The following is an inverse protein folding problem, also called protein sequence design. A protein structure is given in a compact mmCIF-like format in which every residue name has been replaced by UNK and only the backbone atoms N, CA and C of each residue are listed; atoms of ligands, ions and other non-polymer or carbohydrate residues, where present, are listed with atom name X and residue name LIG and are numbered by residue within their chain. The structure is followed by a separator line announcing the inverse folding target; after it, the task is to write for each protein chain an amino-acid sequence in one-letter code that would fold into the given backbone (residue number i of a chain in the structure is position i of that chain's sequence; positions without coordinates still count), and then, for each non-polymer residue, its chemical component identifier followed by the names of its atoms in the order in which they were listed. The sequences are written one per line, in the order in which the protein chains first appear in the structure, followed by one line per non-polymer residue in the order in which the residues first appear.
data_IF_565224093993
#
_entry.id   IF_565224093993
#
_cell.length_a   1.000
_cell.length_b   1.000
_cell.length_c   1.000
_cell.angle_alpha   90.00
_cell.angle_beta   90.00
_cell.angle_gamma   90.00
#
_symmetry.space_group_name_H-M   'P 1'
#
loop_
_entity.id
_entity.type
_entity.pdbx_description
1 polymer ?
#
# COMPACT_ATOMS: atom_id res chain seq x y z
N UNK A 1 26.19 2.81 -16.13
CA UNK A 1 26.28 3.75 -14.58
C UNK A 1 25.52 3.77 -13.99
N UNK A 2 24.04 3.91 -14.32
CA UNK A 2 23.07 3.86 -13.54
C UNK A 2 22.37 2.49 -12.79
N UNK A 3 22.69 1.51 -13.70
CA UNK A 3 22.91 -0.22 -12.56
C UNK A 3 23.59 0.39 -11.47
N UNK A 4 25.31 0.37 -11.75
CA UNK A 4 25.75 1.09 -10.50
C UNK A 4 25.15 1.60 -9.18
N UNK A 5 25.12 2.71 -10.09
CA UNK A 5 23.76 3.56 -8.63
C UNK A 5 22.84 2.50 -8.17
N UNK A 6 22.00 1.94 -9.06
CA UNK A 6 20.79 0.90 -8.55
C UNK A 6 21.51 0.00 -7.58
N UNK A 7 22.90 -0.48 -7.76
CA UNK A 7 23.16 -1.70 -6.98
C UNK A 7 23.49 -1.33 -5.84
N UNK A 8 24.46 0.21 -5.84
CA UNK A 8 24.56 0.93 -4.31
C UNK A 8 23.58 1.72 -3.69
N UNK A 9 22.91 2.01 -4.14
CA UNK A 9 21.76 3.04 -3.56
C UNK A 9 20.52 3.09 -3.46
N UNK A 10 19.85 1.57 -4.51
CA UNK A 10 18.60 1.09 -4.62
C UNK A 10 17.72 2.27 -5.19
N UNK A 11 18.14 3.14 -6.09
CA UNK A 11 17.15 3.88 -6.58
C UNK A 11 17.04 3.46 -7.91
N UNK A 12 15.90 3.01 -8.48
CA UNK A 12 15.49 2.38 -9.66
C UNK A 12 16.00 2.91 -10.62
N UNK A 13 16.42 2.83 -12.29
CA UNK A 13 16.84 3.32 -13.17
C UNK A 13 16.00 4.23 -13.80
N UNK A 14 14.73 3.84 -13.82
CA UNK A 14 13.82 4.83 -14.05
C UNK A 14 13.56 6.09 -13.33
N UNK A 15 13.86 6.05 -11.95
CA UNK A 15 13.93 7.41 -11.06
C UNK A 15 15.24 8.45 -11.64
N UNK A 16 15.87 7.37 -11.84
CA UNK A 16 17.28 8.03 -11.96
C UNK A 16 17.57 9.14 -12.99
N UNK A 17 18.09 10.48 -12.70
CA UNK A 17 18.49 11.44 -13.85
C UNK A 17 19.55 12.05 -13.33
N UNK A 18 20.80 11.55 -14.38
CA UNK A 18 22.26 11.89 -14.48
C UNK A 18 22.08 12.68 -15.25
N UNK A 19 22.88 14.10 -14.62
CA UNK A 19 22.91 15.14 -15.41
C UNK A 19 24.75 15.41 -15.27
N UNK A 20 25.14 16.20 -16.51
CA UNK A 20 26.55 16.43 -16.25
C UNK A 20 26.83 17.36 -17.53
N UNK A 21 27.56 18.36 -16.76
CA UNK A 21 27.89 20.13 -17.44
C UNK A 21 26.51 20.30 -17.80
N UNK A 22 25.37 20.29 -17.35
CA UNK A 22 24.18 20.81 -16.99
C UNK A 22 23.57 20.10 -18.38
N UNK A 23 23.94 18.77 -19.17
CA UNK A 23 23.21 17.90 -20.10
C UNK A 23 22.70 16.94 -19.33
N UNK A 24 21.23 16.66 -19.40
CA UNK A 24 20.82 15.05 -18.94
C UNK A 24 21.51 14.07 -19.92
N UNK A 25 22.09 13.28 -19.15
CA UNK A 25 22.56 12.04 -20.11
C UNK A 25 21.60 11.34 -20.68
N UNK A 26 21.58 10.81 -21.90
CA UNK A 26 20.51 9.85 -22.13
C UNK A 26 20.49 8.00 -21.79
N UNK A 27 19.94 7.28 -22.02
CA UNK A 27 20.20 5.82 -20.97
C UNK A 27 21.09 5.09 -22.13
N UNK A 28 21.10 5.43 -23.34
CA UNK A 28 22.07 4.78 -24.35
C UNK A 28 23.39 5.23 -24.70
N UNK A 29 23.62 6.54 -23.93
CA UNK A 29 24.92 7.14 -24.07
C UNK A 29 26.07 6.32 -23.23
N UNK A 30 26.45 5.79 -24.40
CA UNK A 30 27.91 4.85 -23.48
C UNK A 30 28.76 5.86 -23.58
N UNK A 31 29.35 5.17 -22.47
CA UNK A 31 30.80 5.97 -21.85
C UNK A 31 31.55 6.44 -22.46
N UNK A 32 32.22 5.19 -23.52
CA UNK A 32 32.89 5.97 -24.01
C UNK A 32 33.07 7.40 -25.40
N UNK A 33 31.77 7.43 -25.35
CA UNK A 33 31.33 8.15 -26.59
C UNK A 33 30.73 9.74 -25.84
N UNK A 34 31.48 10.22 -24.67
CA UNK A 34 30.90 10.88 -23.66
C UNK A 34 31.99 11.48 -23.46
N UNK A 35 32.10 13.20 -22.73
CA UNK A 35 33.29 13.96 -22.44
C UNK A 35 34.14 13.42 -20.64
N UNK A 36 32.64 12.56 -20.36
CA UNK A 36 32.80 12.09 -19.02
C UNK A 36 34.69 11.41 -18.29
N UNK A 37 35.59 12.30 -18.10
CA UNK A 37 37.24 11.81 -17.77
C UNK A 37 36.65 11.21 -16.58
N UNK A 38 38.07 10.80 -16.05
CA UNK A 38 38.39 10.52 -14.81
C UNK A 38 38.46 11.48 -13.79
N UNK A 39 37.34 11.05 -12.46
CA UNK A 39 37.12 12.08 -11.57
C UNK A 39 36.36 13.11 -11.94
N UNK A 40 35.32 12.89 -12.94
CA UNK A 40 34.33 13.77 -13.39
C UNK A 40 33.29 13.83 -12.28
N UNK A 41 32.61 15.09 -11.98
CA UNK A 41 31.64 14.78 -11.23
C UNK A 41 30.46 14.65 -12.13
N UNK A 42 29.09 13.83 -11.29
CA UNK A 42 27.77 13.86 -12.09
C UNK A 42 26.54 13.84 -10.81
N UNK A 43 26.17 14.91 -11.56
CA UNK A 43 25.18 15.04 -10.67
C UNK A 43 23.30 14.10 -10.33
N UNK A 44 23.00 13.45 -9.90
CA UNK A 44 21.74 12.22 -9.68
C UNK A 44 20.63 13.34 -9.27
N UNK A 45 19.96 13.62 -9.94
CA UNK A 45 18.70 13.83 -9.70
C UNK A 45 17.38 12.62 -9.37
N UNK A 46 16.69 12.73 -8.62
CA UNK A 46 16.04 11.19 -8.02
C UNK A 46 14.26 11.72 -8.18
N UNK A 47 13.49 11.70 -9.46
CA UNK A 47 12.30 11.84 -9.65
C UNK A 47 11.45 11.25 -8.45
N UNK A 48 10.55 11.83 -7.80
CA UNK A 48 9.90 11.66 -6.75
C UNK A 48 10.07 11.86 -5.35
N UNK A 49 10.97 12.58 -4.90
CA UNK A 49 11.21 12.12 -2.98
C UNK A 49 10.23 13.24 -2.50
N UNK A 50 9.38 13.07 -2.33
CA UNK A 50 8.58 13.48 -1.06
C UNK A 50 8.43 12.42 -0.41
N UNK A 51 9.00 12.64 0.82
CA UNK A 51 9.53 11.93 1.98
C UNK A 51 8.16 11.17 2.57
N UNK A 52 7.68 9.99 2.12
CA UNK A 52 6.98 8.93 2.64
C UNK A 52 7.52 8.09 3.50
N UNK A 53 6.46 7.40 4.58
CA UNK A 53 6.84 6.65 5.38
C UNK A 53 6.80 5.37 4.53
N UNK A 54 8.28 4.47 4.76
CA UNK A 54 9.10 3.68 4.27
C UNK A 54 8.44 2.58 4.64
N UNK A 55 8.29 1.05 4.08
CA UNK A 55 7.56 0.28 4.35
C UNK A 55 8.74 -1.23 3.76
N UNK A 56 9.13 -2.11 4.59
CA UNK A 56 9.44 -3.49 4.11
C UNK A 56 8.45 -4.85 3.80
N UNK A 57 9.03 -4.47 2.54
CA UNK A 57 8.30 -6.21 1.79
C UNK A 57 9.05 -7.10 1.69
N UNK A 58 9.12 -8.24 2.00
CA UNK A 58 9.88 -9.64 2.02
C UNK A 58 8.77 -10.25 0.88
N UNK A 59 9.15 -10.25 -0.46
CA UNK A 59 8.94 -11.28 -1.57
C UNK A 59 9.50 -12.44 -1.78
N UNK A 60 9.10 -13.32 -1.66
CA UNK A 60 9.26 -14.76 -2.01
C UNK A 60 9.21 -14.75 -3.10
N UNK A 61 10.37 -15.59 -3.71
CA UNK A 61 9.52 -16.38 -5.37
C UNK A 61 9.79 -17.49 -4.76
N UNK A 62 9.15 -18.45 -6.49
CA UNK A 62 8.96 -19.96 -5.90
C UNK A 62 10.28 -20.10 -6.32
N UNK A 63 10.83 -19.48 -7.22
CA UNK A 63 12.25 -20.00 -8.03
C UNK A 63 13.74 -19.82 -6.70
N UNK A 64 13.32 -19.62 -5.98
CA UNK A 64 14.36 -18.92 -4.88
C UNK A 64 14.14 -19.30 -3.72
N UNK A 65 14.64 -19.80 -3.24
CA UNK A 65 14.45 -20.68 -1.09
C UNK A 65 14.55 -19.43 -0.34
N UNK A 66 15.55 -18.25 -0.34
CA UNK A 66 15.24 -17.25 0.39
C UNK A 66 15.00 -16.18 -0.10
N UNK A 67 14.09 -15.18 0.75
CA UNK A 67 12.94 -14.02 0.41
C UNK A 67 14.00 -12.52 -0.24
N UNK A 68 13.80 -12.06 -0.30
CA UNK A 68 14.23 -10.39 -0.65
C UNK A 68 13.13 -9.78 0.01
N UNK A 69 14.39 -8.96 1.05
CA UNK A 69 13.90 -7.81 1.50
C UNK A 69 13.62 -6.45 0.49
N UNK A 70 12.93 -5.85 -0.20
CA UNK A 70 12.37 -4.76 -0.75
C UNK A 70 11.74 -3.25 0.19
N UNK A 71 12.73 -2.25 0.70
CA UNK A 71 12.16 -0.84 0.62
C UNK A 71 11.60 -0.47 -0.11
N UNK A 72 9.89 0.18 0.06
CA UNK A 72 8.80 0.69 -0.63
C UNK A 72 8.15 1.84 -0.12
N UNK A 73 7.97 2.79 -0.78
CA UNK A 73 7.14 3.91 0.24
C UNK A 73 5.49 3.47 0.37
N UNK A 74 5.01 3.58 1.09
CA UNK A 74 3.56 3.41 1.32
C UNK A 74 2.61 3.94 -0.17
N UNK A 75 3.28 5.27 -0.38
CA UNK A 75 2.32 5.64 -1.97
C UNK A 75 3.07 5.01 -3.12
N UNK A 76 3.70 4.10 -3.21
CA UNK A 76 4.40 3.50 -4.71
C UNK A 76 3.42 2.41 -4.71
N UNK A 77 3.11 1.72 -5.85
CA UNK A 77 2.24 0.75 -6.70
C UNK A 77 2.59 -0.28 -6.76
N UNK A 78 1.72 -1.14 -6.87
CA UNK A 78 2.76 -2.99 -7.32
C UNK A 78 3.08 -2.49 -8.60
N UNK A 79 2.64 -1.45 -9.30
CA UNK A 79 3.48 -1.71 -10.82
C UNK A 79 5.02 -1.37 -10.59
N UNK A 80 5.33 -0.49 -9.50
CA UNK A 80 6.81 -0.26 -9.14
C UNK A 80 7.18 -1.48 -8.22
N UNK A 81 6.45 -1.90 -7.82
CA UNK A 81 6.79 -3.24 -7.03
C UNK A 81 7.27 -4.13 -8.21
N UNK A 82 6.64 -4.43 -9.27
CA UNK A 82 7.27 -5.46 -10.25
C UNK A 82 8.40 -5.41 -11.04
N UNK A 83 8.75 -3.60 -11.01
CA UNK A 83 9.41 -3.17 -11.49
C UNK A 83 10.81 -3.07 -10.69
N UNK A 84 10.82 -2.70 -9.48
CA UNK A 84 12.07 -3.21 -8.55
C UNK A 84 12.40 -4.84 -8.62
N UNK A 85 11.42 -5.82 -8.42
CA UNK A 85 11.55 -7.25 -9.18
C UNK A 85 12.18 -7.62 -10.25
N UNK A 86 11.73 -6.77 -11.32
CA UNK A 86 12.21 -6.98 -12.25
C UNK A 86 13.69 -6.77 -12.61
N UNK A 87 14.04 -5.39 -11.71
CA UNK A 87 15.53 -5.34 -12.01
C UNK A 87 16.54 -5.91 -10.54
N UNK A 88 15.76 -6.48 -9.83
CA UNK A 88 16.73 -7.40 -8.76
C UNK A 88 17.07 -8.88 -9.36
N UNK A 89 16.03 -9.70 -10.56
CA UNK A 89 15.82 -11.03 -10.39
C UNK A 89 15.30 -11.30 -12.39
N UNK A 90 15.67 -9.77 -13.32
CA UNK A 90 15.93 -10.44 -14.37
C UNK A 90 14.74 -10.21 -15.27
N UNK A 91 13.89 -10.83 -14.53
CA UNK A 91 12.13 -11.34 -15.17
C UNK A 91 11.31 -10.00 -15.66
N UNK A 92 10.76 -10.48 -16.73
CA UNK A 92 10.09 -9.31 -17.43
C UNK A 92 8.76 -9.35 -16.46
N UNK A 93 8.32 -8.06 -16.14
CA UNK A 93 6.95 -7.00 -15.78
C UNK A 93 5.97 -8.27 -15.77
N UNK A 94 5.59 -8.15 -17.28
CA UNK A 94 4.90 -9.32 -17.52
C UNK A 94 4.72 -10.54 -17.13
N UNK A 95 5.55 -11.53 -17.25
CA UNK A 95 5.56 -12.82 -16.21
C UNK A 95 5.58 -12.76 -15.01
N UNK A 96 5.35 -11.33 -14.17
CA UNK A 96 5.18 -11.30 -12.75
C UNK A 96 3.64 -11.75 -12.08
N UNK A 97 3.39 -12.75 -11.59
CA UNK A 97 2.28 -12.72 -10.97
C UNK A 97 2.29 -12.80 -9.39
N UNK A 98 1.85 -11.62 -8.38
CA UNK A 98 2.11 -11.20 -7.23
C UNK A 98 1.07 -12.10 -6.43
N UNK A 99 1.80 -12.87 -5.43
CA UNK A 99 0.46 -13.21 -4.66
C UNK A 99 0.99 -12.87 -3.36
N UNK A 100 -0.02 -12.04 -2.35
CA UNK A 100 0.28 -11.40 -0.61
C UNK A 100 -0.06 -12.37 -0.03
N UNK A 101 1.02 -13.14 0.34
CA UNK A 101 0.98 -13.85 1.52
C UNK A 101 1.39 -13.30 3.02
N UNK A 102 0.54 -13.11 3.88
CA UNK A 102 0.56 -12.59 5.62
C UNK A 102 1.24 -13.55 6.55
N UNK A 103 2.42 -13.31 6.32
CA UNK A 103 2.77 -13.73 8.12
C UNK A 103 2.54 -13.01 9.00
N UNK A 104 1.08 -13.61 10.22
CA UNK A 104 0.97 -12.54 11.55
C UNK A 104 1.75 -12.85 11.75
N UNK A 105 2.53 -11.93 12.78
CA UNK A 105 3.72 -12.09 13.72
C UNK A 105 2.60 -11.46 14.75
N UNK A 106 1.98 -12.72 14.99
CA UNK A 106 1.56 -12.54 16.66
C UNK A 106 2.18 -12.46 17.63
N UNK A 107 2.78 -11.37 17.96
CA UNK A 107 3.42 -10.69 19.68
C UNK A 107 2.37 -10.55 20.67
N UNK A 108 1.65 -11.61 21.01
CA UNK A 108 0.98 -11.33 22.33
C UNK A 108 0.87 -12.26 22.78
N UNK A 109 1.17 -12.95 24.44
CA UNK A 109 1.32 -13.66 25.43
C UNK A 109 -0.33 -13.66 25.77
N UNK A 110 -1.07 -14.71 25.98
CA UNK A 110 -1.80 -15.39 26.90
C UNK A 110 -2.39 -16.39 26.94
N UNK A 111 -2.32 -17.88 27.34
CA UNK A 111 -3.31 -18.69 27.61
C UNK A 111 -4.74 -18.60 27.34
N UNK A 112 -5.11 -19.87 26.53
CA UNK A 112 -6.18 -20.52 26.79
C UNK A 112 -6.99 -21.34 25.55
N UNK A 113 -7.13 -22.37 25.38
CA UNK A 113 -7.04 -23.53 24.20
C UNK A 113 -8.67 -23.04 23.61
N UNK A 114 -8.57 -23.40 22.51
CA UNK A 114 -9.05 -24.24 21.56
C UNK A 114 -8.89 -25.01 20.32
N UNK A 115 -8.52 -25.63 20.37
CA UNK A 115 -8.49 -26.37 18.65
C UNK A 115 -9.21 -25.56 17.48
N UNK A 116 -8.78 -25.70 16.70
CA UNK A 116 -9.78 -25.34 15.37
C UNK A 116 -9.12 -24.54 14.19
N UNK A 117 -8.79 -25.41 13.63
CA UNK A 117 -8.35 -25.51 11.72
C UNK A 117 -8.74 -24.16 11.18
N UNK A 118 -7.68 -23.39 10.90
CA UNK A 118 -7.39 -22.03 10.14
C UNK A 118 -7.56 -22.37 8.94
N UNK A 119 -8.11 -22.42 7.75
CA UNK A 119 -8.08 -22.79 6.72
C UNK A 119 -7.44 -20.91 6.32
N UNK A 120 -6.84 -21.15 5.58
CA UNK A 120 -6.25 -20.04 4.57
C UNK A 120 -7.54 -19.40 3.84
N UNK A 121 -7.84 -18.67 3.98
CA UNK A 121 -8.99 -17.67 3.38
C UNK A 121 -8.56 -16.11 4.00
N UNK A 122 -8.71 -15.54 2.34
CA UNK A 122 -8.51 -14.08 2.71
C UNK A 122 -9.71 -13.08 4.56
N UNK A 123 -8.73 -12.94 5.08
CA UNK A 123 -9.32 -12.69 6.76
C UNK A 123 -9.97 -11.40 6.39
N UNK A 124 -11.44 -11.29 5.88
CA UNK A 124 -12.41 -10.66 5.95
C UNK A 124 -12.05 -9.65 7.63
N UNK A 125 -12.13 -8.30 7.56
CA UNK A 125 -12.36 -7.92 9.00
C UNK A 125 -13.62 -7.92 9.56
N UNK A 126 -14.00 -7.96 9.97
CA UNK A 126 -15.50 -7.95 10.68
C UNK A 126 -15.17 -6.50 11.31
N UNK A 127 -15.78 -5.34 11.29
CA UNK A 127 -15.73 -4.03 11.73
C UNK A 127 -17.17 -3.67 12.10
N UNK A 128 -17.53 -3.04 13.35
CA UNK A 128 -18.74 -2.54 13.66
C UNK A 128 -19.16 -1.40 13.15
N UNK A 129 -19.56 -0.92 12.19
CA UNK A 129 -21.01 0.34 11.90
C UNK A 129 -21.84 0.93 13.06
N UNK A 130 -21.62 1.60 13.41
CA UNK A 130 -22.58 2.45 14.46
C UNK A 130 -23.15 3.44 13.81
N UNK A 131 -24.79 3.97 13.84
CA UNK A 131 -25.86 4.66 13.22
C UNK A 131 -25.60 5.91 14.35
N UNK A 132 -25.82 7.16 13.62
CA UNK A 132 -26.49 8.40 14.91
C UNK A 132 -26.59 8.47 15.66
N UNK A 133 -27.64 7.73 16.15
CA UNK A 133 -28.48 7.20 17.47
C UNK A 133 -27.65 6.36 18.27
N UNK A 134 -26.86 5.77 17.86
CA UNK A 134 -25.76 4.71 18.93
C UNK A 134 -27.45 3.41 19.46
N UNK A 135 -28.00 3.23 18.60
CA UNK A 135 -29.53 2.06 18.59
C UNK A 135 -28.54 1.26 18.00
N UNK A 136 -28.04 1.58 16.40
CA UNK A 136 -28.01 0.34 15.58
C UNK A 136 -26.41 0.41 15.49
N UNK A 137 -26.27 -1.02 15.64
CA UNK A 137 -24.65 -1.64 15.45
C UNK A 137 -24.69 -2.66 14.44
N UNK A 138 -23.95 -2.20 13.15
CA UNK A 138 -24.12 -2.95 12.29
C UNK A 138 -22.87 -3.68 11.62
N UNK A 139 -22.76 -5.38 11.57
CA UNK A 139 -21.68 -5.79 11.23
C UNK A 139 -21.27 -5.88 10.00
N UNK A 140 -20.46 -5.24 9.48
CA UNK A 140 -19.88 -5.54 8.36
C UNK A 140 -18.67 -6.48 7.92
N UNK A 141 -18.32 -7.05 7.24
CA UNK A 141 -17.02 -7.96 6.60
C UNK A 141 -16.16 -7.46 5.60
N UNK A 142 -15.30 -6.85 6.06
CA UNK A 142 -14.68 -6.00 4.88
C UNK A 142 -13.50 -6.25 4.81
N UNK A 143 -12.49 -6.35 3.54
CA UNK A 143 -11.12 -6.39 3.63
C UNK A 143 -9.97 -5.35 4.21
N UNK A 144 -9.05 -5.23 4.83
CA UNK A 144 -8.01 -4.70 5.46
C UNK A 144 -7.72 -3.63 4.33
N UNK A 145 -7.87 -3.67 3.11
CA UNK A 145 -7.31 -3.51 2.01
C UNK A 145 -8.20 -2.38 1.11
N UNK A 146 -9.60 -2.60 1.40
CA UNK A 146 -10.62 -2.12 0.91
C UNK A 146 -10.52 -0.50 1.33
N UNK A 147 -10.74 0.32 0.25
CA UNK A 147 -11.22 1.66 0.17
C UNK A 147 -12.11 2.38 0.89
N UNK A 148 -12.23 2.89 1.95
CA UNK A 148 -13.23 3.79 2.33
C UNK A 148 -14.14 3.82 1.59
N UNK A 149 -14.36 5.03 0.64
CA UNK A 149 -14.86 5.47 -0.50
C UNK A 149 -15.91 4.15 -0.60
N UNK A 150 -15.53 3.24 -1.09
CA UNK A 150 -15.84 2.43 -1.93
C UNK A 150 -16.75 1.44 -1.21
N UNK A 151 -16.65 1.37 0.38
CA UNK A 151 -17.13 0.58 1.25
C UNK A 151 -18.40 1.61 1.76
N UNK A 152 -17.92 2.33 1.67
CA UNK A 152 -19.48 3.81 1.88
C UNK A 152 -20.65 3.53 0.72
N UNK A 153 -19.89 3.66 -0.60
CA UNK A 153 -21.11 3.23 -1.70
C UNK A 153 -21.81 2.09 -1.43
N UNK A 154 -20.96 0.82 -1.27
CA UNK A 154 -21.31 -0.30 -1.11
C UNK A 154 -22.26 -0.36 0.37
N UNK A 155 -22.34 0.11 1.95
CA UNK A 155 -23.16 0.36 2.77
C UNK A 155 -24.39 1.17 2.45
N UNK A 156 -24.36 2.12 1.45
CA UNK A 156 -25.33 3.26 1.07
C UNK A 156 -25.88 2.19 0.23
N UNK A 157 -25.70 1.27 -0.86
CA UNK A 157 -26.58 0.53 -1.88
C UNK A 157 -27.21 -0.82 -0.99
N UNK A 158 -26.82 -0.74 0.14
CA UNK A 158 -27.12 -1.71 1.06
C UNK A 158 -28.55 -0.97 2.34
N UNK A 159 -28.42 0.19 2.40
CA UNK A 159 -29.15 0.49 3.09
C UNK A 159 -30.57 0.62 2.48
N UNK A 160 -30.44 1.03 1.43
CA UNK A 160 -31.78 0.85 0.57
C UNK A 160 -32.20 0.16 0.19
N UNK A 161 -31.78 -1.67 1.02
CA UNK A 161 -32.20 -2.66 0.45
C UNK A 161 -32.79 -3.36 2.32
N UNK A 162 -31.89 -2.26 3.36
CA UNK A 162 -31.96 -3.09 4.36
C UNK A 162 -32.53 -2.11 5.50
N UNK A 163 -32.73 -0.98 5.11
CA UNK A 163 -33.16 0.01 6.08
C UNK A 163 -32.49 0.41 7.50
N UNK A 164 -31.20 0.63 7.03
CA UNK A 164 -29.83 0.82 7.67
C UNK A 164 -29.89 2.02 8.89
N UNK A 165 -30.75 3.02 8.33
CA UNK A 165 -31.58 4.10 8.71
C UNK A 165 -29.59 5.03 8.67
N UNK A 166 -28.96 4.90 7.71
CA UNK A 166 -28.27 5.54 7.46
C UNK A 166 -28.64 7.32 6.76
N UNK A 167 -27.38 8.65 6.88
CA UNK A 167 -27.76 9.24 6.46
C UNK A 167 -27.86 9.41 5.02
N UNK A 168 -29.21 10.04 4.18
CA UNK A 168 -29.12 10.82 3.21
C UNK A 168 -28.37 11.73 2.77
N UNK A 169 -28.11 12.63 3.36
CA UNK A 169 -27.49 13.96 2.98
C UNK A 169 -25.76 14.14 3.20
N UNK A 170 -25.48 12.53 3.26
CA UNK A 170 -24.03 12.15 3.05
C UNK A 170 -23.56 11.73 4.65
N UNK A 171 -22.81 11.29 4.98
CA UNK A 171 -21.86 10.85 6.33
C UNK A 171 -20.56 10.23 6.23
N UNK A 172 -19.94 10.80 7.31
CA UNK A 172 -18.31 10.62 7.64
C UNK A 172 -18.68 9.13 8.35
N UNK A 173 -17.05 8.51 8.25
CA UNK A 173 -16.80 7.51 8.91
C UNK A 173 -15.65 7.91 10.00
N UNK A 174 -15.99 7.89 11.12
CA UNK A 174 -15.22 8.16 12.34
C UNK A 174 -14.42 7.09 12.95
N UNK A 175 -13.32 6.93 13.66
CA UNK A 175 -12.70 5.80 14.33
C UNK A 175 -11.81 6.34 14.84
N UNK A 176 -11.76 6.39 16.09
CA UNK A 176 -11.26 6.84 17.31
C UNK A 176 -10.91 8.21 17.28
N UNK A 177 -12.33 8.85 17.23
CA UNK A 177 -12.43 9.91 16.93
C UNK A 177 -11.59 10.67 15.73
N UNK A 178 -11.04 10.28 14.84
CA UNK A 178 -10.15 10.58 13.50
C UNK A 178 -11.10 9.94 12.30
N UNK A 179 -11.71 11.56 11.88
CA UNK A 179 -12.77 11.42 10.59
C UNK A 179 -11.37 10.27 9.33
N UNK A 180 -12.52 9.04 8.92
CA UNK A 180 -11.53 8.68 7.36
C UNK A 180 -11.13 8.97 6.32
N UNK A 181 -10.32 9.12 5.65
CA UNK A 181 -10.34 9.75 3.98
C UNK A 181 -10.87 8.44 3.26
N UNK A 182 -11.55 8.98 2.52
CA UNK A 182 -12.35 8.36 1.08
C UNK A 182 -11.66 7.54 0.33
N UNK A 183 -10.50 8.29 0.05
CA UNK A 183 -9.33 8.07 -0.93
C UNK A 183 -7.79 6.96 0.21
N UNK A 184 -8.58 6.50 1.34
CA UNK A 184 -7.69 5.28 2.26
C UNK A 184 -8.57 4.54 2.37
N UNK A 185 -7.52 3.16 2.79
CA UNK A 185 -7.93 1.93 3.18
C UNK A 185 -8.37 1.94 4.77
N UNK A 186 -9.01 0.92 5.11
CA UNK A 186 -9.13 0.55 6.59
C UNK A 186 -7.74 0.28 7.82
N UNK A 187 -7.19 -0.33 6.88
CA UNK A 187 -5.45 -0.26 6.93
C UNK A 187 -4.67 0.28 7.41
N UNK A 188 -4.88 1.85 6.82
CA UNK A 188 -3.79 2.88 7.03
C UNK A 188 -4.85 3.71 8.09
N UNK A 189 -6.07 3.52 8.64
CA UNK A 189 -6.95 3.90 9.29
C UNK A 189 -6.43 3.34 10.96
N UNK A 190 -5.79 2.33 10.59
CA UNK A 190 -5.24 0.96 11.53
C UNK A 190 -6.29 0.26 11.92
N UNK A 191 -7.68 0.32 11.61
CA UNK A 191 -8.51 -0.50 11.64
C UNK A 191 -8.39 -2.14 11.63
N UNK A 192 -8.83 -2.49 13.15
CA UNK A 192 -8.35 -4.09 13.08
C UNK A 192 -9.68 -4.88 13.60
N UNK A 193 -9.76 -6.07 13.67
CA UNK A 193 -10.86 -7.33 13.63
C UNK A 193 -11.82 -6.53 14.81
N UNK A 194 -13.04 -6.67 14.76
CA UNK A 194 -14.24 -6.58 15.96
C UNK A 194 -13.97 -4.72 16.26
N UNK A 195 -12.85 -3.99 15.32
CA UNK A 195 -13.55 -2.67 16.06
C UNK A 195 -14.59 -1.66 15.13
N UNK A 196 -14.62 -0.63 16.64
CA UNK A 196 -16.29 -0.30 15.74
C UNK A 196 -15.77 1.36 15.12
N UNK A 197 -16.54 1.46 14.28
CA UNK A 197 -16.54 3.11 13.23
C UNK A 197 -18.07 3.60 13.39
N UNK A 198 -18.13 4.73 14.10
CA UNK A 198 -19.03 5.75 14.10
C UNK A 198 -19.40 6.34 12.74
N UNK A 199 -20.72 6.33 12.64
CA UNK A 199 -20.96 7.50 11.35
C UNK A 199 -21.49 8.85 11.64
N UNK A 200 -20.93 9.72 11.28
CA UNK A 200 -21.89 10.90 11.62
C UNK A 200 -21.61 11.84 10.41
N UNK A 201 -23.18 12.65 10.85
CA UNK A 201 -23.50 13.36 9.32
C UNK A 201 -22.91 14.36 8.86
N UNK A 202 -23.30 14.58 7.36
CA UNK A 202 -22.41 15.35 6.66
C UNK A 202 -21.89 15.14 5.78
N UNK A 203 -21.73 16.02 4.62
CA UNK A 203 -21.21 16.45 3.23
C UNK A 203 -19.90 17.11 3.69
N UNK A 204 -19.20 16.60 2.72
CA UNK A 204 -18.34 17.91 2.27
C UNK A 204 -18.39 18.75 1.06
N UNK A 205 -19.58 19.84 1.10
CA UNK A 205 -19.42 20.92 0.32
C UNK A 205 -18.78 21.45 0.18
N UNK A 206 -17.73 21.57 -0.95
CA UNK A 206 -16.69 22.03 -1.26
C UNK A 206 -16.02 22.52 -2.84
#
# INVERSE_FOLDING_TARGET
MKEKIQKVKGIPIAKQTLVFNGNVLKNELNIHYSDILDQSYIQLLVAGELSGTKIQLLVKMQASKLGVALEMDVKETIRTLKEKIQDIEGIPVKKIEIDVSFRSSSTTTALSGSSGNMGSGSRKLRIIVVTKCGTKRIPIHVNAWDIVGDVKKKLHKLNEKLQLDLPQEGYFFIYKQNVMDDDRSFRWHHVGQGDTIEIFNGSLSG
#
